data_IF_655390915817
#
_entry.id   IF_655390915817
#
_cell.length_a   1.000
_cell.length_b   1.000
_cell.length_c   1.000
_cell.angle_alpha   90.00
_cell.angle_beta   90.00
_cell.angle_gamma   90.00
#
_symmetry.space_group_name_H-M   'P 1'
#
loop_
_entity.id
_entity.type
_entity.pdbx_description
1 polymer ?
#
# COMPACT_ATOMS: atom_id res chain seq x y z
N UNK A 1 37.44 -18.18 -49.15
CA UNK A 1 35.88 -18.22 -50.02
C UNK A 1 35.84 -19.57 -50.96
N UNK A 2 34.84 -20.56 -50.37
CA UNK A 2 34.45 -21.67 -50.96
C UNK A 2 35.34 -22.51 -50.12
N UNK A 3 35.33 -24.06 -50.05
CA UNK A 3 33.50 -24.59 -49.49
C UNK A 3 33.91 -25.98 -49.68
N UNK A 4 33.61 -27.02 -49.06
CA UNK A 4 33.50 -28.41 -49.06
C UNK A 4 33.22 -28.75 -47.44
N UNK A 5 31.97 -29.84 -47.43
CA UNK A 5 31.71 -30.58 -47.74
C UNK A 5 31.58 -31.74 -46.84
N UNK A 6 30.95 -32.38 -45.57
CA UNK A 6 29.82 -33.73 -45.87
C UNK A 6 30.85 -34.69 -45.46
N UNK A 7 30.56 -35.82 -44.64
CA UNK A 7 29.32 -36.19 -44.09
C UNK A 7 29.74 -37.26 -42.36
N UNK A 8 29.04 -37.91 -41.84
CA UNK A 8 27.81 -38.02 -41.80
C UNK A 8 27.73 -38.98 -39.70
N UNK A 9 26.87 -39.31 -39.31
CA UNK A 9 26.52 -40.33 -38.26
C UNK A 9 26.09 -39.44 -37.29
N UNK A 10 24.80 -40.01 -36.33
CA UNK A 10 23.97 -40.92 -35.76
C UNK A 10 24.75 -41.71 -34.62
N UNK A 11 23.51 -42.35 -33.49
CA UNK A 11 22.23 -42.56 -33.33
C UNK A 11 22.26 -42.39 -31.69
N UNK A 12 20.90 -42.75 -30.97
CA UNK A 12 20.12 -43.42 -30.63
C UNK A 12 19.08 -42.43 -29.41
N UNK A 13 18.25 -43.75 -28.76
CA UNK A 13 16.78 -42.84 -28.42
C UNK A 13 16.51 -44.00 -27.10
N UNK A 14 15.24 -43.36 -26.58
CA UNK A 14 14.99 -44.59 -25.46
C UNK A 14 15.14 -44.23 -23.69
N UNK A 15 14.41 -43.68 -23.10
CA UNK A 15 13.23 -43.63 -23.04
C UNK A 15 12.63 -43.13 -21.57
N UNK A 16 11.08 -43.10 -21.74
CA UNK A 16 10.80 -42.08 -20.84
C UNK A 16 10.87 -43.21 -18.77
N UNK A 17 11.01 -42.63 -17.90
CA UNK A 17 10.63 -43.41 -16.47
C UNK A 17 10.16 -42.51 -15.30
N UNK A 18 8.57 -42.43 -15.07
CA UNK A 18 8.35 -41.34 -13.88
C UNK A 18 8.34 -42.15 -12.42
N UNK A 19 8.84 -41.44 -11.63
CA UNK A 19 8.28 -41.21 -10.05
C UNK A 19 8.56 -40.00 -9.56
N UNK A 20 7.46 -39.80 -8.40
CA UNK A 20 6.96 -38.24 -8.64
C UNK A 20 7.56 -38.13 -7.00
N UNK A 21 8.53 -36.61 -6.57
CA UNK A 21 8.58 -36.36 -5.17
C UNK A 21 7.46 -35.18 -5.02
N UNK A 22 5.95 -35.55 -4.33
CA UNK A 22 5.46 -34.22 -4.12
C UNK A 22 5.92 -33.53 -2.80
N UNK A 23 5.12 -32.31 -2.15
CA UNK A 23 4.87 -31.03 -1.16
C UNK A 23 6.63 -30.18 -1.41
N UNK A 24 6.44 -29.40 -1.95
CA UNK A 24 6.39 -28.28 -1.02
C UNK A 24 5.41 -26.81 -1.67
N UNK A 25 4.09 -27.14 -0.94
CA UNK A 25 3.19 -25.79 -0.92
C UNK A 25 4.20 -24.64 -1.27
N UNK A 26 4.51 -23.85 -2.33
CA UNK A 26 4.02 -22.74 -2.87
C UNK A 26 3.01 -22.66 -3.23
N UNK A 27 2.09 -21.57 -2.72
CA UNK A 27 0.67 -21.25 -2.77
C UNK A 27 1.14 -20.28 -4.31
N UNK A 28 0.66 -21.01 -5.11
CA UNK A 28 0.87 -20.30 -6.73
C UNK A 28 0.14 -18.91 -6.01
N UNK A 29 1.13 -17.77 -7.03
CA UNK A 29 0.87 -16.04 -7.24
C UNK A 29 -0.14 -17.03 -8.49
N UNK A 30 -1.54 -16.09 -8.68
CA UNK A 30 -2.41 -16.49 -9.97
C UNK A 30 -1.53 -15.91 -11.14
N UNK A 31 -1.52 -16.22 -11.99
CA UNK A 31 -1.24 -15.72 -13.66
C UNK A 31 -1.16 -14.07 -13.61
N UNK A 32 -2.09 -13.70 -13.01
CA UNK A 32 -2.35 -12.12 -13.50
C UNK A 32 -1.75 -11.40 -12.47
N UNK A 33 -1.52 -12.29 -11.11
CA UNK A 33 -0.67 -11.32 -10.33
C UNK A 33 0.77 -11.44 -10.26
N UNK A 34 1.26 -12.58 -11.32
CA UNK A 34 2.57 -12.86 -11.41
C UNK A 34 2.66 -11.81 -12.64
N UNK A 35 1.52 -11.20 -13.38
CA UNK A 35 2.26 -11.09 -14.84
C UNK A 35 1.78 -9.09 -14.50
N UNK A 36 1.46 -9.22 -13.05
CA UNK A 36 1.10 -7.73 -12.71
C UNK A 36 2.44 -7.72 -12.11
N UNK A 37 3.07 -8.22 -11.02
CA UNK A 37 4.47 -8.00 -10.78
C UNK A 37 5.46 -7.49 -11.99
N UNK A 38 5.76 -8.48 -12.66
CA UNK A 38 6.46 -8.22 -13.77
C UNK A 38 6.49 -7.26 -14.50
N UNK A 39 5.20 -6.83 -15.45
CA UNK A 39 4.78 -5.49 -15.94
C UNK A 39 4.73 -4.46 -15.45
N UNK A 40 4.73 -4.33 -14.33
CA UNK A 40 4.89 -3.39 -13.59
C UNK A 40 6.60 -2.95 -12.80
N UNK A 41 7.26 -3.76 -12.59
CA UNK A 41 8.55 -3.90 -12.39
C UNK A 41 8.84 -3.54 -10.70
N UNK A 42 8.05 -4.61 -10.58
CA UNK A 42 8.01 -4.88 -9.07
C UNK A 42 8.99 -6.34 -9.12
N UNK A 43 9.96 -6.00 -8.05
CA UNK A 43 10.76 -7.16 -7.55
C UNK A 43 10.16 -7.79 -6.23
N UNK A 44 10.13 -8.75 -5.81
CA UNK A 44 10.18 -9.81 -4.60
C UNK A 44 11.12 -9.86 -3.93
N UNK A 45 11.29 -8.98 -2.74
CA UNK A 45 12.57 -8.77 -2.28
C UNK A 45 12.40 -10.05 -1.22
N UNK A 46 14.15 -10.87 -1.31
CA UNK A 46 14.77 -11.83 -0.67
C UNK A 46 14.08 -12.19 1.00
N UNK A 47 13.33 -12.75 1.09
CA UNK A 47 12.97 -13.12 3.29
C UNK A 47 14.18 -13.07 3.86
N UNK A 48 14.16 -12.18 4.84
CA UNK A 48 15.28 -12.50 5.76
C UNK A 48 16.52 -11.31 5.74
N UNK A 49 16.44 -10.80 4.08
CA UNK A 49 16.96 -9.32 4.04
C UNK A 49 16.76 -8.54 5.47
N UNK A 50 17.67 -7.56 5.54
CA UNK A 50 16.98 -6.35 5.98
C UNK A 50 16.40 -5.28 5.68
N UNK A 51 16.10 -5.38 4.31
CA UNK A 51 14.77 -4.58 4.17
C UNK A 51 13.02 -5.43 4.30
N UNK A 52 13.18 -6.67 4.48
CA UNK A 52 12.22 -7.97 4.80
C UNK A 52 11.98 -7.63 6.05
N UNK A 53 13.15 -7.64 7.19
CA UNK A 53 13.46 -7.63 8.66
C UNK A 53 12.43 -6.48 8.90
N UNK A 54 13.33 -5.27 8.21
CA UNK A 54 12.42 -3.29 8.43
C UNK A 54 11.00 -3.40 8.51
N UNK A 55 11.11 -3.94 7.70
CA UNK A 55 9.31 -3.86 7.29
C UNK A 55 8.54 -4.77 7.74
N UNK A 56 8.68 -6.25 8.31
CA UNK A 56 7.94 -6.91 8.77
C UNK A 56 8.04 -6.06 10.18
N UNK A 57 8.99 -5.86 10.77
CA UNK A 57 9.21 -5.05 12.55
C UNK A 57 8.30 -4.15 12.36
N UNK A 58 8.65 -3.19 11.32
CA UNK A 58 7.04 -1.65 11.07
C UNK A 58 5.79 -2.32 11.36
N UNK A 59 5.12 -3.54 10.10
CA UNK A 59 3.91 -3.49 10.18
C UNK A 59 3.52 -4.59 11.54
N UNK A 60 4.36 -5.19 11.90
CA UNK A 60 4.06 -6.14 13.16
C UNK A 60 3.86 -5.32 14.78
N UNK A 61 4.94 -3.97 14.68
CA UNK A 61 4.73 -3.11 15.71
C UNK A 61 3.43 -2.19 15.61
N UNK A 62 3.53 -1.46 14.47
CA UNK A 62 2.36 -1.30 14.40
C UNK A 62 0.97 -1.52 14.18
N UNK A 63 0.60 -3.02 14.21
CA UNK A 63 -0.34 -3.96 14.02
C UNK A 63 -0.62 -4.05 15.84
N UNK A 64 0.15 -3.32 16.74
CA UNK A 64 -0.14 -3.94 17.85
C UNK A 64 0.18 -5.41 18.58
N UNK A 65 0.92 -5.36 18.63
CA UNK A 65 1.55 -6.56 19.46
C UNK A 65 0.89 -7.83 20.07
N UNK A 66 -0.09 -6.84 20.58
CA UNK A 66 -1.32 -7.45 21.61
C UNK A 66 -2.32 -7.95 20.83
N UNK A 67 -3.04 -7.35 19.69
CA UNK A 67 -4.05 -7.47 19.26
C UNK A 67 -4.55 -8.77 18.44
N UNK A 68 -5.75 -9.47 18.91
CA UNK A 68 -6.28 -10.68 18.27
C UNK A 68 -5.98 -10.81 16.88
N UNK A 69 -6.26 -10.03 16.04
CA UNK A 69 -6.24 -9.63 14.94
C UNK A 69 -4.59 -10.34 14.31
N UNK A 70 -4.09 -9.44 14.65
CA UNK A 70 -2.32 -9.17 14.63
C UNK A 70 -1.48 -10.49 14.64
N UNK A 71 -2.06 -11.58 15.63
CA UNK A 71 -1.59 -12.48 16.06
C UNK A 71 -1.94 -13.54 15.12
N UNK A 72 -3.11 -13.02 13.86
CA UNK A 72 -3.66 -14.16 12.72
C UNK A 72 -3.48 -13.18 11.48
N UNK A 73 -2.67 -12.21 11.63
CA UNK A 73 -2.55 -11.56 10.41
C UNK A 73 -0.89 -12.39 10.13
N UNK A 74 -0.43 -12.55 8.66
CA UNK A 74 0.75 -12.57 8.30
C UNK A 74 0.74 -12.22 6.61
N UNK A 75 2.43 -11.70 6.84
CA UNK A 75 2.92 -11.31 5.51
C UNK A 75 3.71 -12.20 5.09
N UNK A 76 2.88 -12.41 3.51
CA UNK A 76 2.94 -13.38 2.04
C UNK A 76 3.84 -12.75 1.13
N UNK A 77 4.09 -11.83 0.88
CA UNK A 77 5.33 -11.29 0.32
C UNK A 77 5.22 -9.90 0.30
N UNK A 78 6.60 -9.57 0.45
CA UNK A 78 6.51 -8.21 -0.34
C UNK A 78 7.33 -7.51 -1.12
N UNK A 79 7.22 -6.44 -2.18
CA UNK A 79 7.26 -6.45 -3.58
C UNK A 79 7.96 -5.16 -3.47
N UNK A 80 8.84 -4.91 -3.69
CA UNK A 80 10.05 -3.06 -4.05
C UNK A 80 9.36 -2.47 -5.14
N UNK A 81 8.96 -1.48 -5.89
CA UNK A 81 8.61 -0.62 -6.47
C UNK A 81 10.05 -0.29 -7.02
N UNK A 82 10.63 -0.87 -8.02
CA UNK A 82 11.93 -0.29 -8.77
C UNK A 82 11.62 1.14 -9.56
N UNK A 83 10.54 1.55 -9.78
CA UNK A 83 10.24 2.37 -10.56
C UNK A 83 10.75 2.68 -11.55
N UNK A 84 10.52 1.38 -12.52
CA UNK A 84 11.30 0.80 -13.87
C UNK A 84 10.25 1.78 -15.09
N UNK A 85 9.35 1.67 -15.08
CA UNK A 85 8.66 2.32 -16.54
C UNK A 85 8.64 3.96 -16.41
N UNK A 86 8.71 4.36 -17.84
CA UNK A 86 9.07 5.74 -17.90
C UNK A 86 8.32 6.85 -17.11
N UNK A 87 6.77 6.51 -16.55
CA UNK A 87 6.08 7.13 -15.71
C UNK A 87 6.31 6.96 -14.70
N UNK A 88 6.95 5.89 -13.57
CA UNK A 88 7.60 5.59 -12.77
C UNK A 88 8.95 6.21 -12.22
N UNK A 89 9.86 6.38 -13.27
CA UNK A 89 10.57 7.28 -13.48
C UNK A 89 10.98 8.56 -13.24
N UNK A 90 9.48 9.13 -13.57
CA UNK A 90 9.27 10.63 -13.94
C UNK A 90 8.35 10.95 -12.51
N UNK A 91 7.67 9.81 -11.73
CA UNK A 91 7.43 9.95 -10.79
C UNK A 91 8.28 10.39 -9.20
N UNK A 92 9.38 9.22 -9.57
CA UNK A 92 10.35 9.11 -8.26
C UNK A 92 11.14 10.21 -8.34
N UNK A 93 11.63 11.13 -10.19
CA UNK A 93 12.30 12.58 -10.28
C UNK A 93 11.81 13.30 -9.37
N UNK A 94 10.66 13.98 -9.87
CA UNK A 94 9.17 14.58 -9.20
C UNK A 94 9.44 14.36 -7.48
N UNK A 95 9.00 13.68 -7.14
CA UNK A 95 9.26 12.95 -5.38
C UNK A 95 10.66 13.86 -5.35
N UNK A 96 11.89 13.38 -6.23
CA UNK A 96 13.52 13.88 -4.95
C UNK A 96 13.10 15.67 -5.75
N UNK A 97 12.76 15.89 -6.82
CA UNK A 97 12.63 17.55 -6.79
C UNK A 97 12.04 18.26 -5.91
N UNK A 98 10.61 17.60 -5.71
CA UNK A 98 9.52 18.43 -4.45
C UNK A 98 10.55 18.18 -3.31
N UNK A 99 10.90 17.19 -2.91
CA UNK A 99 11.65 16.55 -1.36
C UNK A 99 12.65 17.79 -1.50
N UNK A 100 13.75 18.10 -2.53
CA UNK A 100 14.41 19.26 -2.34
C UNK A 100 13.83 20.54 -2.14
N UNK A 101 12.68 20.71 -3.06
CA UNK A 101 12.45 22.44 -2.81
C UNK A 101 11.65 22.24 -1.19
N UNK A 102 10.88 21.54 -0.97
CA UNK A 102 10.70 21.22 0.82
C UNK A 102 11.81 21.43 1.95
N UNK A 103 12.59 21.11 1.93
CA UNK A 103 14.02 20.78 2.24
C UNK A 103 14.34 22.12 2.34
N UNK A 104 14.84 22.89 1.14
CA UNK A 104 15.48 24.39 0.83
C UNK A 104 13.95 25.43 1.84
N UNK A 105 12.85 24.87 1.56
CA UNK A 105 12.08 26.05 1.97
C UNK A 105 11.93 25.56 3.69
N UNK A 106 12.01 24.46 3.99
CA UNK A 106 11.77 24.18 5.31
C UNK A 106 13.59 24.30 6.59
N UNK A 107 14.02 24.47 6.21
CA UNK A 107 15.73 24.59 6.90
C UNK A 107 16.65 23.88 6.48
N UNK A 108 16.18 22.66 5.99
CA UNK A 108 17.04 21.67 5.34
C UNK A 108 16.68 20.22 5.65
N UNK A 109 15.40 19.98 6.29
CA UNK A 109 14.38 18.89 6.15
C UNK A 109 13.27 18.62 5.38
N UNK A 110 13.22 17.95 4.24
CA UNK A 110 11.80 17.84 4.21
C UNK A 110 10.46 17.40 4.62
N UNK A 111 11.28 16.46 5.98
CA UNK A 111 10.53 15.95 7.13
C UNK A 111 9.51 14.69 6.67
N UNK A 112 10.83 14.04 5.50
CA UNK A 112 9.96 12.88 4.63
C UNK A 112 10.27 11.62 5.53
N UNK A 113 9.08 10.83 5.99
CA UNK A 113 8.44 9.65 6.22
C UNK A 113 8.10 8.41 5.77
N UNK A 114 8.10 7.08 6.61
CA UNK A 114 6.97 6.20 5.72
C UNK A 114 5.74 6.43 6.23
N UNK A 115 4.80 5.91 5.58
CA UNK A 115 3.58 5.63 5.81
C UNK A 115 2.79 4.82 4.75
N UNK A 116 2.28 4.20 5.34
CA UNK A 116 1.05 3.13 4.88
C UNK A 116 -0.22 3.56 4.26
N UNK A 117 -0.63 2.86 3.50
CA UNK A 117 -1.80 3.25 3.01
C UNK A 117 -2.52 1.87 2.23
N UNK A 118 -4.13 1.59 2.80
CA UNK A 118 -4.56 0.50 2.58
C UNK A 118 -5.62 0.81 1.66
N UNK A 119 -6.22 0.11 0.77
CA UNK A 119 -7.45 0.53 -0.24
C UNK A 119 -7.49 -1.54 -1.25
N UNK A 120 -8.31 -1.06 -1.95
CA UNK A 120 -8.78 -2.11 -2.86
C UNK A 120 -7.49 -2.61 -3.57
N UNK A 121 -7.47 -4.27 -3.98
CA UNK A 121 -6.39 -4.72 -4.62
C UNK A 121 -5.99 -3.95 -5.67
N UNK A 122 -7.23 -3.37 -6.73
CA UNK A 122 -6.98 -2.75 -8.06
C UNK A 122 -6.75 -1.31 -7.86
N UNK A 123 -7.25 -0.77 -7.01
CA UNK A 123 -6.97 0.40 -6.66
C UNK A 123 -5.25 0.72 -5.95
N UNK A 124 -4.62 -0.15 -5.62
CA UNK A 124 -2.98 0.17 -5.60
C UNK A 124 -2.62 -0.69 -6.58
N UNK A 125 -2.84 -1.88 -7.90
CA UNK A 125 -2.49 -1.66 -8.90
C UNK A 125 -2.14 -0.18 -9.56
N UNK A 126 -3.73 0.45 -9.87
CA UNK A 126 -3.74 1.64 -10.48
C UNK A 126 -3.13 2.61 -9.84
N UNK A 127 -2.55 2.86 -8.64
CA UNK A 127 -1.89 3.33 -8.65
C UNK A 127 0.02 3.36 -8.26
N UNK A 128 -0.11 2.46 -8.62
CA UNK A 128 1.73 1.86 -8.75
C UNK A 128 1.66 1.80 -10.37
N UNK A 129 0.58 1.49 -10.99
CA UNK A 129 1.29 1.53 -12.45
C UNK A 129 0.96 3.44 -13.18
N UNK A 130 -0.49 4.10 -12.54
CA UNK A 130 -0.77 5.39 -13.19
C UNK A 130 0.22 6.40 -12.03
N UNK A 131 -0.35 6.34 -10.86
CA UNK A 131 0.14 7.30 -9.48
C UNK A 131 -1.35 7.05 -8.70
N UNK A 132 -1.43 8.15 -8.08
CA UNK A 132 -2.44 8.33 -6.97
C UNK A 132 -3.70 9.05 -7.99
N UNK A 133 -4.99 8.90 -8.29
CA UNK A 133 -5.83 9.58 -8.82
C UNK A 133 -7.35 9.78 -8.34
N UNK A 134 -7.60 10.55 -8.65
CA UNK A 134 -9.29 11.12 -8.16
C UNK A 134 -10.51 10.06 -8.48
N UNK A 135 -9.82 9.02 -9.80
CA UNK A 135 -10.99 8.10 -10.24
C UNK A 135 -11.03 7.23 -9.94
N UNK A 136 -12.38 6.92 -8.47
CA UNK A 136 -12.57 5.40 -7.81
C UNK A 136 -13.77 4.83 -9.77
N UNK A 137 -13.86 3.73 -9.36
CA UNK A 137 -14.28 3.22 -10.20
C UNK A 137 -15.64 2.84 -10.41
N UNK A 138 -16.60 3.88 -9.38
CA UNK A 138 -18.06 3.86 -8.48
C UNK A 138 -18.83 3.64 -9.57
N UNK A 139 -19.14 2.41 -10.11
CA UNK A 139 -21.15 1.75 -10.10
C UNK A 139 -21.52 3.15 -9.65
N UNK A 140 -22.36 4.18 -10.64
CA UNK A 140 -23.52 4.42 -9.94
C UNK A 140 -23.84 4.85 -8.61
N UNK A 141 -23.42 6.10 -8.45
CA UNK A 141 -23.54 7.56 -7.73
C UNK A 141 -22.69 6.78 -5.97
N UNK A 142 -21.69 7.79 -6.18
CA UNK A 142 -21.87 8.23 -4.78
C UNK A 142 -20.45 9.35 -4.97
N UNK A 143 -20.24 9.99 -3.95
CA UNK A 143 -19.42 11.31 -3.58
C UNK A 143 -18.25 11.51 -3.85
N UNK A 144 -17.42 11.44 -5.65
CA UNK A 144 -16.34 11.55 -6.03
C UNK A 144 -15.16 12.60 -5.12
N UNK A 145 -15.59 12.70 -3.79
CA UNK A 145 -14.92 14.76 -3.37
C UNK A 145 -13.87 13.93 -2.58
N UNK A 146 -12.67 12.77 -2.45
CA UNK A 146 -11.13 12.60 -1.66
C UNK A 146 -10.51 13.70 -2.32
N UNK A 147 -10.64 14.59 -1.75
CA UNK A 147 -9.79 16.24 -1.53
C UNK A 147 -8.60 16.00 -1.36
N UNK A 148 -8.19 14.80 -0.48
CA UNK A 148 -6.89 14.24 0.13
C UNK A 148 -6.67 12.95 0.03
N UNK A 149 -5.69 12.36 0.24
CA UNK A 149 -5.19 11.57 0.43
C UNK A 149 -4.69 11.14 2.20
N UNK A 150 -5.12 10.36 2.36
CA UNK A 150 -4.58 10.04 3.78
C UNK A 150 -4.01 8.60 3.98
N UNK A 151 -2.87 9.22 4.40
CA UNK A 151 -1.81 7.62 5.14
C UNK A 151 -1.37 7.57 6.78
N UNK A 152 -1.71 6.16 7.27
CA UNK A 152 -1.50 6.05 8.40
C UNK A 152 0.19 6.17 8.88
N UNK A 153 0.92 6.74 9.66
CA UNK A 153 2.47 6.82 9.59
C UNK A 153 2.73 5.48 10.14
N UNK A 154 4.30 5.25 9.88
CA UNK A 154 4.59 3.75 9.84
C UNK A 154 4.43 2.77 11.42
N UNK A 155 4.48 3.42 12.38
CA UNK A 155 3.73 3.30 13.64
C UNK A 155 2.46 2.65 13.93
N UNK A 156 1.42 2.93 13.09
CA UNK A 156 0.14 2.79 12.64
C UNK A 156 -0.36 1.59 11.58
N UNK A 157 0.31 0.60 10.96
CA UNK A 157 0.02 -0.04 10.42
C UNK A 157 -1.51 -0.76 10.33
N UNK A 158 -1.64 -1.09 11.46
CA UNK A 158 -3.22 -1.34 11.91
C UNK A 158 -4.48 -0.65 11.29
N UNK A 159 -4.08 0.70 11.32
CA UNK A 159 -5.13 1.52 10.96
C UNK A 159 -5.64 1.36 9.55
N UNK A 160 -4.45 0.86 8.52
CA UNK A 160 -4.18 0.78 7.16
C UNK A 160 -4.97 -0.68 6.71
N UNK A 161 -4.61 -1.30 7.58
CA UNK A 161 -5.43 -2.71 7.37
C UNK A 161 -6.52 -2.87 7.76
N UNK A 162 -7.01 -1.78 8.54
CA UNK A 162 -8.59 -1.99 8.76
C UNK A 162 -9.26 -0.80 7.58
N UNK A 163 -8.46 0.03 6.42
CA UNK A 163 -9.26 0.05 5.16
C UNK A 163 -8.45 -0.14 3.92
N UNK A 164 -7.95 -1.61 3.89
CA UNK A 164 -7.57 -2.51 2.95
C UNK A 164 -8.59 -3.07 3.07
N UNK A 165 -9.17 -3.51 1.68
CA UNK A 165 -10.00 -4.39 1.03
C UNK A 165 -9.22 -5.82 1.17
N UNK A 166 -9.94 -7.10 1.27
CA UNK A 166 -9.39 -8.36 1.23
C UNK A 166 -10.18 -9.48 0.49
N UNK A 167 -10.02 -10.32 -0.42
CA UNK A 167 -10.51 -11.20 -0.94
C UNK A 167 -11.47 -12.43 -0.10
N UNK A 168 -11.90 -13.40 -0.60
CA UNK A 168 -12.58 -14.48 -0.11
C UNK A 168 -11.88 -15.16 1.09
N UNK A 169 -10.76 -15.04 0.82
CA UNK A 169 -9.64 -15.76 1.41
C UNK A 169 -8.83 -14.85 2.99
N UNK A 170 -9.11 -13.73 2.63
CA UNK A 170 -8.56 -12.42 3.32
C UNK A 170 -6.99 -12.43 3.00
N UNK A 171 -6.80 -12.29 2.25
CA UNK A 171 -5.61 -11.51 1.13
C UNK A 171 -5.94 -10.47 1.19
N UNK A 172 -5.26 -9.17 1.30
CA UNK A 172 -5.17 -8.28 0.84
C UNK A 172 -3.58 -7.19 0.57
N UNK A 173 -3.81 -6.44 -0.36
CA UNK A 173 -2.92 -5.71 -0.21
C UNK A 173 -2.54 -4.29 0.49
N UNK A 174 -1.21 -3.74 1.26
CA UNK A 174 -1.14 -2.72 1.65
C UNK A 174 -0.27 -2.15 0.42
N UNK A 175 0.06 -0.45 0.36
CA UNK A 175 1.59 -0.26 0.00
C UNK A 175 1.99 0.66 1.23
N UNK A 176 3.23 0.47 1.04
CA UNK A 176 4.47 1.72 1.48
C UNK A 176 5.20 2.09 1.18
N UNK A 177 4.93 3.65 1.66
CA UNK A 177 5.19 4.32 0.71
C UNK A 177 5.87 5.86 1.26
N UNK A 178 7.04 6.17 0.81
CA UNK A 178 7.77 7.82 1.38
C UNK A 178 6.95 8.64 1.51
N UNK A 179 6.81 9.90 1.87
CA UNK A 179 6.00 11.09 2.09
C UNK A 179 6.47 12.54 2.41
N UNK A 180 6.56 13.11 1.70
CA UNK A 180 7.09 14.73 1.91
C UNK A 180 6.16 15.29 3.35
N UNK A 181 6.33 15.49 4.22
CA UNK A 181 5.53 16.42 4.65
C UNK A 181 5.60 17.79 5.01
N UNK A 182 6.95 18.37 4.90
CA UNK A 182 6.96 19.37 5.42
C UNK A 182 6.53 20.57 6.30
N UNK A 183 6.59 21.56 6.59
CA UNK A 183 5.66 22.50 7.56
C UNK A 183 4.20 21.53 7.49
N UNK A 184 4.32 21.50 8.89
CA UNK A 184 2.58 20.44 9.01
C UNK A 184 0.87 21.34 9.23
N UNK A 185 0.00 21.87 8.71
CA UNK A 185 -0.85 21.97 9.69
C UNK A 185 -2.01 20.72 10.41
N UNK A 186 -2.57 21.42 11.69
CA UNK A 186 -3.93 20.16 11.77
C UNK A 186 -5.28 21.00 11.32
N UNK A 187 -5.69 19.71 10.71
CA UNK A 187 -7.10 20.03 9.61
C UNK A 187 -8.22 19.11 10.63
N UNK A 188 -8.99 19.70 10.70
CA UNK A 188 -10.72 19.33 11.21
C UNK A 188 -11.10 18.27 10.55
N UNK A 189 -11.93 17.32 10.79
CA UNK A 189 -12.51 16.32 10.40
C UNK A 189 -13.97 17.20 9.04
N UNK A 190 -14.38 18.53 9.85
CA UNK A 190 -15.28 19.37 9.19
C UNK A 190 -15.09 20.26 8.26
N UNK A 191 -13.67 20.11 7.99
CA UNK A 191 -12.99 21.56 6.99
C UNK A 191 -13.08 20.69 5.23
N UNK A 192 -13.64 21.75 4.99
CA UNK A 192 -14.20 21.47 3.22
C UNK A 192 -12.46 21.90 2.80
N UNK A 193 -11.26 21.53 3.54
CA UNK A 193 -10.04 22.09 2.80
C UNK A 193 -9.35 20.90 1.45
N UNK A 194 -9.13 21.95 0.47
CA UNK A 194 -8.70 20.82 -0.53
C UNK A 194 -6.97 21.25 -0.56
N UNK A 195 -6.28 22.09 0.08
CA UNK A 195 -5.70 22.79 -0.35
C UNK A 195 -4.71 23.28 1.16
N UNK A 196 -3.18 23.94 1.36
CA UNK A 196 -2.75 24.06 2.39
C UNK A 196 -3.40 25.45 2.75
N UNK A 197 -3.97 25.67 4.22
CA UNK A 197 -4.56 27.13 4.64
C UNK A 197 -3.43 28.07 4.26
N UNK A 198 -2.32 28.03 4.13
CA UNK A 198 -1.50 29.36 4.11
C UNK A 198 0.13 28.01 3.26
N UNK A 199 0.43 29.34 2.30
CA UNK A 199 1.78 28.75 1.95
C UNK A 199 3.01 28.21 2.23
N UNK A 200 2.57 28.79 3.58
CA UNK A 200 3.85 27.94 4.65
C UNK A 200 3.61 26.68 4.81
N UNK A 201 2.41 26.10 4.83
CA UNK A 201 2.30 24.35 4.91
C UNK A 201 2.61 23.66 3.66
N UNK A 202 2.65 22.71 3.78
CA UNK A 202 2.88 21.11 3.02
C UNK A 202 2.37 20.12 2.85
N UNK A 203 2.10 19.68 4.38
CA UNK A 203 0.84 18.73 4.44
C UNK A 203 -0.07 19.01 5.33
N UNK A 204 -0.99 18.18 5.87
CA UNK A 204 -1.76 17.96 7.15
C UNK A 204 -1.67 16.57 7.76
N UNK A 205 -1.93 16.60 9.55
CA UNK A 205 -2.28 15.92 10.10
C UNK A 205 -3.25 15.85 11.01
N UNK A 206 -4.04 15.37 12.28
CA UNK A 206 -4.61 14.62 12.68
C UNK A 206 -4.31 15.32 14.16
N UNK A 207 -2.69 15.34 14.68
CA UNK A 207 -2.22 15.90 15.64
C UNK A 207 -1.17 15.99 15.35
N UNK A 208 -0.29 17.07 16.14
CA UNK A 208 1.38 17.86 15.81
C UNK A 208 2.10 17.18 16.70
N UNK A 209 1.72 16.28 17.77
CA UNK A 209 2.59 15.83 18.59
C UNK A 209 2.53 13.82 18.79
N UNK A 210 1.55 13.42 18.17
CA UNK A 210 1.17 12.24 18.07
C UNK A 210 0.18 11.93 16.89
N UNK A 211 0.55 12.12 15.79
CA UNK A 211 -0.02 11.63 14.59
C UNK A 211 -0.61 10.67 14.25
N UNK A 212 -1.60 10.40 14.04
CA UNK A 212 -2.16 8.97 13.56
C UNK A 212 -2.56 9.00 11.89
N UNK A 213 -2.38 10.61 11.69
CA UNK A 213 -3.43 10.61 9.80
C UNK A 213 -1.92 11.09 9.56
N UNK A 214 -1.44 11.02 8.06
CA UNK A 214 -0.31 12.15 7.41
C UNK A 214 -1.55 12.24 6.10
N UNK A 215 -2.45 13.42 5.92
CA UNK A 215 -3.04 14.28 5.03
C UNK A 215 -2.10 14.97 4.42
N UNK A 216 -2.22 14.41 2.69
CA UNK A 216 -2.05 15.03 1.69
C UNK A 216 -2.90 15.82 0.67
N UNK A 217 -3.25 16.74 0.32
CA UNK A 217 -4.34 17.32 -0.34
C UNK A 217 -3.52 16.45 -1.93
N UNK A 218 -5.02 17.16 -2.73
CA UNK A 218 -4.89 16.00 -4.17
C UNK A 218 -4.14 16.72 -4.87
N UNK A 219 -3.88 18.18 -4.75
CA UNK A 219 -2.96 18.82 -6.05
C UNK A 219 -0.92 18.17 -5.70
N UNK A 220 -0.75 17.73 -4.53
CA UNK A 220 0.44 17.38 -4.66
C UNK A 220 0.49 15.78 -4.38
N UNK A 221 -0.74 15.01 -4.22
CA UNK A 221 -0.51 13.61 -3.83
C UNK A 221 0.42 13.28 -5.48
N UNK A 222 0.38 13.61 -6.05
CA UNK A 222 1.74 12.67 -7.01
C UNK A 222 2.89 13.14 -6.68
N UNK A 223 3.60 14.27 -6.20
CA UNK A 223 4.66 14.90 -6.30
C UNK A 223 4.90 14.66 -4.81
N UNK A 224 4.04 14.69 -3.35
CA UNK A 224 4.66 14.21 -2.08
C UNK A 224 4.35 12.56 -1.64
N UNK A 225 3.84 11.94 -2.66
CA UNK A 225 3.99 10.64 -2.25
C UNK A 225 4.79 9.49 -3.12
N UNK A 226 5.24 8.54 -2.85
CA UNK A 226 5.82 8.20 -3.74
C UNK A 226 5.45 6.16 -2.88
N UNK A 227 5.33 5.75 -4.04
CA UNK A 227 4.81 4.05 -3.58
C UNK A 227 6.24 3.58 -3.89
N UNK A 228 6.87 2.79 -2.53
CA UNK A 228 8.36 2.17 -2.37
C UNK A 228 7.74 0.60 -2.42
N UNK A 229 6.52 -0.27 -1.65
CA UNK A 229 6.81 -1.45 -1.34
C UNK A 229 5.24 -1.64 -1.54
N UNK A 230 5.25 -3.08 -2.29
CA UNK A 230 3.68 -3.58 -2.11
C UNK A 230 4.04 -4.65 -0.98
N UNK A 231 2.74 -4.56 0.21
CA UNK A 231 3.07 -5.81 0.90
C UNK A 231 1.61 -6.64 1.05
N UNK A 232 1.61 -7.91 0.66
CA UNK A 232 1.05 -9.03 0.45
C UNK A 232 0.37 -9.58 1.93
N UNK A 233 -0.56 -9.44 2.48
CA UNK A 233 -0.68 -9.86 4.08
C UNK A 233 -2.13 -10.90 4.13
N UNK A 234 -2.29 -11.92 4.26
CA UNK A 234 -3.31 -12.75 5.14
C UNK A 234 -3.99 -12.05 6.19
N UNK A 235 -5.17 -11.76 6.50
CA UNK A 235 -6.14 -11.67 7.71
C UNK A 235 -7.73 -12.17 7.74
N UNK A 236 -7.23 -13.39 7.79
CA UNK A 236 -8.60 -14.26 7.42
C UNK A 236 -9.87 -13.98 8.26
N UNK A 237 -9.80 -13.32 9.28
CA UNK A 237 -10.76 -12.62 9.94
C UNK A 237 -10.75 -10.71 10.59
N UNK A 238 -10.19 -10.59 9.23
CA UNK A 238 -10.77 -9.04 9.33
C UNK A 238 -12.11 -8.67 8.36
N UNK A 239 -12.76 -9.10 7.53
CA UNK A 239 -13.97 -9.41 7.25
C UNK A 239 -15.29 -9.56 8.75
N UNK A 240 -14.97 -10.16 9.84
CA UNK A 240 -15.40 -10.77 10.56
C UNK A 240 -15.36 -10.01 11.77
N UNK A 241 -14.25 -8.90 11.99
CA UNK A 241 -13.57 -8.23 12.61
C UNK A 241 -14.41 -6.68 11.79
N UNK A 242 -14.32 -5.96 11.24
CA UNK A 242 -14.92 -5.40 10.47
C UNK A 242 -16.34 -5.59 10.73
N UNK A 243 -17.46 -6.15 10.55
CA UNK A 243 -18.75 -7.01 10.51
C UNK A 243 -19.03 -6.15 12.08
N UNK A 244 -18.01 -6.73 13.20
CA UNK A 244 -18.35 -6.67 14.67
C UNK A 244 -18.28 -4.93 15.00
N UNK A 245 -17.54 -4.14 14.41
CA UNK A 245 -17.25 -2.98 14.54
C UNK A 245 -18.66 -2.36 14.18
N UNK A 246 -19.08 -2.59 13.10
CA UNK A 246 -20.07 -1.83 12.30
C UNK A 246 -21.52 -2.43 13.34
N UNK A 247 -21.79 -3.70 13.95
CA UNK A 247 -22.52 -4.09 14.42
C UNK A 247 -22.56 -3.23 16.12
N UNK A 248 -21.19 -3.01 16.60
CA UNK A 248 -20.97 -2.22 17.91
C UNK A 248 -21.58 -0.94 17.46
N UNK A 249 -21.07 -0.14 16.81
CA UNK A 249 -21.72 1.21 16.50
C UNK A 249 -22.70 1.04 16.15
N UNK A 250 -23.81 0.69 15.85
CA UNK A 250 -25.17 0.77 15.29
C UNK A 250 -25.63 0.67 16.98
N UNK A 251 -25.37 -0.86 17.58
CA UNK A 251 -25.73 -0.40 19.20
C UNK A 251 -25.33 0.46 19.68
N UNK A 252 -24.47 1.21 19.95
CA UNK A 252 -24.38 2.33 20.36
C UNK A 252 -25.45 3.65 20.30
N UNK A 253 -25.39 3.94 18.81
CA UNK A 253 -26.20 4.49 18.01
C UNK A 253 -27.69 4.45 18.77
N UNK A 254 -27.97 3.16 18.81
CA UNK A 254 -29.41 2.88 19.23
C UNK A 254 -29.27 3.19 21.04
N UNK A 255 -28.34 3.22 21.36
CA UNK A 255 -28.49 3.11 22.99
C UNK A 255 -28.59 4.73 23.31
N UNK A 256 -27.69 5.59 22.44
CA UNK A 256 -27.50 6.56 22.34
C UNK A 256 -29.22 7.57 22.47
N UNK A 257 -30.01 7.39 21.32
CA UNK A 257 -31.01 7.51 20.46
C UNK A 257 -32.34 7.42 22.05
N UNK A 258 -32.06 5.55 22.42
CA UNK A 258 -32.66 5.97 23.44
C UNK A 258 -32.95 6.14 24.80
N UNK A 259 -32.24 6.90 24.68
CA UNK A 259 -31.96 8.08 25.90
C UNK A 259 -32.72 9.44 25.73
N UNK A 260 -32.43 9.94 24.34
CA UNK A 260 -33.92 10.95 23.56
C UNK A 260 -35.28 10.79 23.81
N UNK A 261 -35.85 9.65 23.97
CA UNK A 261 -37.24 9.57 24.11
C UNK A 261 -38.26 8.99 25.65
N UNK A 262 -37.14 9.68 26.45
CA UNK A 262 -37.38 8.89 27.85
C UNK A 262 -37.82 9.83 28.87
N UNK A 263 -37.85 11.51 28.01
CA UNK A 263 -38.31 12.60 28.92
C UNK A 263 -38.98 13.50 28.30
#
# INVERSE_FOLDING_TARGET
MNQIVVEDQVSVTIGDDQIPCATSGSNEIDSDGLEFVVKNGLAKIQESSLEDFIIRTSFFSGMGQNSGLAKKTKIVAIHKNLNSSWSGKARAQSFQVFSKAVADKCGGDANVKYAWYGAASDEISDIVMHGFSWCLKADGNRDCSRHSISLSPAKFSFDSVLSSEVDENGLGLLLLCRVILGKQEVVTADSNQFHPSSPEFDSSVDDLSAPRKYIVWSPYMNSHILPCYIISFEAPYLRVFLASLICASFRLQRISRGKYHQA
#
